data_IF_998046725372
#
_entry.id   IF_998046725372
#
_cell.length_a   1.000
_cell.length_b   1.000
_cell.length_c   1.000
_cell.angle_alpha   90.00
_cell.angle_beta   90.00
_cell.angle_gamma   90.00
#
_symmetry.space_group_name_H-M   'P 1'
#
loop_
_entity.id
_entity.type
_entity.pdbx_description
1 polymer ?
#
# COMPACT_ATOMS: atom_id res chain seq x y z
N UNK A 1 -33.80 -3.23 59.35
CA UNK A 1 -32.76 -3.41 59.84
C UNK A 1 -32.01 -5.23 59.15
N UNK A 2 -31.17 -5.41 58.12
CA UNK A 2 -31.04 -6.70 57.77
C UNK A 2 -29.60 -6.22 56.95
N UNK A 3 -29.10 -6.30 56.80
CA UNK A 3 -27.46 -6.45 55.69
C UNK A 3 -27.27 -7.94 56.05
N UNK A 4 -26.99 -8.96 55.28
CA UNK A 4 -26.66 -9.94 54.79
C UNK A 4 -26.03 -10.53 53.75
N UNK A 5 -25.19 -10.12 53.62
CA UNK A 5 -24.13 -10.92 52.04
C UNK A 5 -24.71 -12.36 51.59
N UNK A 6 -24.51 -12.61 50.17
CA UNK A 6 -24.33 -14.09 49.07
C UNK A 6 -23.55 -13.39 48.41
N UNK A 7 -22.39 -12.99 47.52
CA UNK A 7 -21.61 -13.80 46.90
C UNK A 7 -22.32 -14.17 45.43
N UNK A 8 -21.63 -13.52 44.39
CA UNK A 8 -21.57 -13.46 43.35
C UNK A 8 -20.53 -14.64 42.42
N UNK A 9 -20.74 -15.37 41.42
CA UNK A 9 -19.30 -16.56 41.00
C UNK A 9 -18.46 -15.87 40.12
N UNK A 10 -17.18 -16.55 40.36
CA UNK A 10 -16.62 -15.81 39.40
C UNK A 10 -16.23 -15.93 37.62
N UNK A 11 -16.43 -15.04 37.12
CA UNK A 11 -16.55 -15.95 35.38
C UNK A 11 -14.89 -14.90 35.11
N UNK A 12 -14.31 -15.28 34.77
CA UNK A 12 -12.47 -16.19 34.36
C UNK A 12 -12.98 -14.80 32.89
N UNK A 13 -12.90 -13.68 32.69
CA UNK A 13 -12.36 -13.14 31.84
C UNK A 13 -10.56 -13.57 31.36
N UNK A 14 -10.04 -13.73 30.12
CA UNK A 14 -9.11 -13.65 29.91
C UNK A 14 -8.66 -12.72 29.32
N UNK A 15 -7.45 -12.57 29.79
CA UNK A 15 -7.09 -10.92 29.88
C UNK A 15 -6.65 -10.90 28.85
N UNK A 16 -6.69 -9.72 27.43
CA UNK A 16 -6.18 -9.48 26.70
C UNK A 16 -4.82 -9.19 26.79
N UNK A 17 -3.80 -9.89 26.69
CA UNK A 17 -1.95 -9.70 27.07
C UNK A 17 -1.94 -8.69 25.63
N UNK A 18 -1.55 -7.64 25.37
CA UNK A 18 -1.04 -7.22 24.39
C UNK A 18 0.41 -8.35 24.41
N UNK A 19 0.50 -8.32 22.52
CA UNK A 19 1.86 -8.94 22.69
C UNK A 19 2.97 -8.67 22.25
N UNK A 20 3.77 -8.89 23.14
CA UNK A 20 5.18 -8.04 23.35
C UNK A 20 6.09 -8.14 22.59
N UNK A 21 6.50 -6.95 22.08
CA UNK A 21 7.44 -6.37 20.75
C UNK A 21 8.84 -6.75 21.71
N UNK A 22 9.12 -8.13 21.11
CA UNK A 22 10.47 -8.33 20.94
C UNK A 22 11.55 -7.76 20.18
N UNK A 23 12.20 -7.10 20.67
CA UNK A 23 13.32 -6.18 19.74
C UNK A 23 14.23 -7.19 19.35
N UNK A 24 14.53 -7.52 17.87
CA UNK A 24 15.11 -8.24 17.77
C UNK A 24 15.70 -7.59 16.67
N UNK A 25 17.29 -7.36 16.81
CA UNK A 25 18.24 -6.94 15.56
C UNK A 25 17.62 -6.56 14.27
N UNK A 26 17.64 -4.89 13.93
CA UNK A 26 18.33 -3.77 12.80
C UNK A 26 19.54 -4.77 12.08
N UNK A 27 19.01 -5.01 11.23
CA UNK A 27 20.24 -5.40 9.90
C UNK A 27 20.99 -3.72 10.06
N UNK A 28 22.51 -3.74 10.98
CA UNK A 28 23.19 -2.88 11.00
C UNK A 28 22.92 -2.10 9.44
N UNK A 29 22.18 -1.12 8.87
CA UNK A 29 22.52 -0.25 8.03
C UNK A 29 23.89 0.16 8.75
N UNK A 30 25.13 0.79 7.64
CA UNK A 30 25.60 1.50 8.68
C UNK A 30 25.31 3.05 8.42
N UNK A 31 25.41 4.01 9.18
CA UNK A 31 25.19 5.16 9.81
C UNK A 31 26.13 6.07 8.77
N UNK A 32 25.93 6.54 7.71
CA UNK A 32 26.33 7.75 7.10
C UNK A 32 25.86 7.98 6.00
N UNK A 33 24.75 8.11 6.30
CA UNK A 33 23.58 8.92 4.88
C UNK A 33 22.29 8.75 5.94
N UNK A 34 21.76 10.59 5.75
CA UNK A 34 20.50 10.57 6.88
C UNK A 34 19.39 9.58 6.12
N UNK A 35 18.96 8.34 6.58
CA UNK A 35 17.83 7.72 5.88
C UNK A 35 16.79 8.34 4.98
N UNK A 36 16.61 8.27 3.66
CA UNK A 36 15.69 9.77 3.17
C UNK A 36 14.71 8.30 2.64
N UNK A 37 14.41 7.24 3.24
CA UNK A 37 13.35 6.85 3.13
C UNK A 37 13.39 5.64 4.76
N UNK A 38 12.24 5.55 5.41
CA UNK A 38 12.09 4.56 6.53
C UNK A 38 11.19 3.64 5.91
N UNK A 39 11.63 2.27 5.70
CA UNK A 39 10.99 1.36 5.49
C UNK A 39 10.81 -0.01 6.85
N UNK A 40 9.80 -0.31 6.86
CA UNK A 40 9.17 -1.15 8.03
C UNK A 40 8.63 -2.38 7.22
N UNK A 41 8.07 -3.65 7.66
CA UNK A 41 7.28 -4.82 6.84
C UNK A 41 6.30 -5.52 7.88
N UNK A 42 5.12 -5.86 7.97
CA UNK A 42 4.57 -6.38 8.84
C UNK A 42 3.95 -7.70 8.11
N UNK A 43 4.57 -8.83 8.55
CA UNK A 43 3.76 -10.04 8.47
C UNK A 43 2.79 -11.39 8.96
N UNK A 44 2.29 -12.01 8.09
CA UNK A 44 1.50 -12.46 8.94
C UNK A 44 1.60 -13.07 9.71
N UNK A 45 1.46 -14.27 11.11
CA UNK A 45 2.00 -15.33 12.00
C UNK A 45 2.58 -16.34 11.22
N UNK A 46 3.26 -17.15 11.33
CA UNK A 46 3.60 -17.94 10.78
C UNK A 46 4.19 -17.71 9.14
N UNK A 47 4.14 -16.70 8.72
CA UNK A 47 4.99 -16.12 7.71
C UNK A 47 6.89 -16.59 7.84
N UNK A 48 6.97 -17.36 6.59
CA UNK A 48 8.81 -17.85 6.57
C UNK A 48 9.68 -16.54 6.41
N UNK A 49 9.71 -15.56 6.69
CA UNK A 49 10.23 -14.28 6.78
C UNK A 49 11.63 -15.04 5.60
N UNK A 50 11.74 -14.47 4.62
CA UNK A 50 13.00 -14.82 3.42
C UNK A 50 14.17 -14.07 3.87
N UNK A 51 15.03 -14.85 4.80
CA UNK A 51 16.15 -14.64 5.08
C UNK A 51 17.39 -14.47 4.62
N UNK A 52 16.88 -13.76 3.16
CA UNK A 52 17.52 -13.59 2.01
C UNK A 52 17.10 -12.71 1.10
N UNK A 53 17.42 -11.60 0.90
CA UNK A 53 17.13 -10.63 0.05
C UNK A 53 16.56 -11.31 -0.69
N UNK A 54 15.06 -11.66 -1.62
CA UNK A 54 14.69 -12.07 -3.07
C UNK A 54 15.48 -11.84 -3.65
N UNK A 55 15.85 -12.84 -4.94
CA UNK A 55 16.77 -12.80 -5.81
C UNK A 55 16.59 -11.99 -6.40
N UNK A 56 16.62 -10.92 -7.41
CA UNK A 56 15.86 -11.08 -8.46
C UNK A 56 15.29 -11.66 -9.48
N UNK A 57 14.59 -11.39 -10.03
CA UNK A 57 13.98 -12.22 -10.65
C UNK A 57 14.61 -12.79 -11.84
N UNK A 58 15.14 -14.10 -12.22
CA UNK A 58 15.89 -14.14 -13.30
C UNK A 58 15.65 -13.40 -14.81
N UNK A 59 14.66 -13.08 -14.93
CA UNK A 59 14.47 -12.23 -15.86
C UNK A 59 13.75 -11.34 -15.40
N UNK A 60 14.06 -10.03 -15.67
CA UNK A 60 13.90 -8.54 -14.64
C UNK A 60 13.00 -8.47 -16.01
N UNK A 61 11.53 -8.38 -14.99
CA UNK A 61 10.11 -7.64 -16.51
C UNK A 61 10.57 -6.40 -16.74
N UNK A 62 10.23 -5.91 -17.74
CA UNK A 62 10.75 -4.03 -18.04
C UNK A 62 9.73 -3.72 -16.93
N UNK A 63 9.99 -2.49 -16.76
CA UNK A 63 9.44 -1.78 -15.85
C UNK A 63 8.08 -1.26 -16.13
N UNK A 64 7.41 -1.28 -15.75
CA UNK A 64 5.69 -1.16 -16.07
C UNK A 64 5.73 0.41 -16.85
N UNK A 65 6.16 1.26 -16.20
CA UNK A 65 6.43 2.76 -16.25
C UNK A 65 7.65 3.25 -16.53
N UNK A 66 8.09 4.41 -17.24
CA UNK A 66 9.49 4.59 -17.31
C UNK A 66 8.65 6.61 -16.55
N UNK A 67 9.47 7.29 -16.11
CA UNK A 67 9.42 8.62 -15.70
C UNK A 67 10.85 9.48 -15.98
N UNK A 68 10.54 10.64 -16.57
CA UNK A 68 11.63 11.67 -17.17
C UNK A 68 12.19 12.03 -16.40
N UNK A 69 12.21 11.45 -14.78
CA UNK A 69 12.88 12.08 -13.89
C UNK A 69 13.37 11.15 -12.60
N UNK A 70 14.57 11.12 -12.35
CA UNK A 70 15.21 10.77 -11.12
C UNK A 70 13.69 10.44 -10.16
N UNK A 71 13.70 8.82 -9.77
CA UNK A 71 12.91 8.55 -8.55
C UNK A 71 13.44 8.99 -6.93
N UNK A 72 12.42 9.11 -6.26
CA UNK A 72 13.20 9.35 -4.83
C UNK A 72 13.28 7.62 -4.21
N UNK A 73 13.82 7.85 -3.25
CA UNK A 73 14.13 6.50 -2.39
C UNK A 73 13.10 6.10 -1.88
N UNK A 74 12.32 6.39 -1.40
CA UNK A 74 10.72 5.69 -1.24
C UNK A 74 9.99 5.47 -2.23
N UNK A 75 10.20 6.20 -3.52
CA UNK A 75 9.13 5.66 -4.61
C UNK A 75 9.98 4.62 -5.06
N UNK A 76 11.33 4.47 -5.26
CA UNK A 76 12.13 3.24 -5.59
C UNK A 76 11.77 2.16 -4.84
N UNK A 77 11.73 2.02 -3.66
CA UNK A 77 11.41 1.54 -2.54
C UNK A 77 9.91 0.45 -2.74
N UNK A 78 8.77 1.70 -2.97
CA UNK A 78 7.44 1.27 -3.17
C UNK A 78 7.45 0.30 -4.23
N UNK A 79 8.11 0.91 -5.67
CA UNK A 79 7.94 0.08 -6.40
C UNK A 79 8.55 -1.08 -6.53
N UNK A 80 9.83 -1.62 -5.88
CA UNK A 80 10.06 -2.72 -5.76
C UNK A 80 9.11 -3.94 -4.98
N UNK A 81 8.45 -3.10 -3.49
CA UNK A 81 7.29 -3.92 -3.27
C UNK A 81 6.33 -4.27 -4.16
N UNK A 82 5.78 -3.43 -5.24
CA UNK A 82 4.96 -3.63 -5.97
C UNK A 82 5.02 -4.72 -6.80
N UNK A 83 6.43 -4.58 -7.39
CA UNK A 83 6.80 -5.83 -8.57
C UNK A 83 7.07 -6.77 -7.89
N UNK A 84 7.07 -7.12 -6.59
CA UNK A 84 7.11 -8.29 -5.70
C UNK A 84 6.01 -9.10 -5.24
N UNK A 85 4.76 -8.31 -5.61
CA UNK A 85 3.79 -8.70 -5.40
C UNK A 85 3.16 -8.48 -4.18
N UNK A 86 3.88 -7.72 -3.52
CA UNK A 86 3.71 -6.91 -2.21
C UNK A 86 2.67 -5.65 -1.86
N UNK A 87 1.85 -5.64 -0.71
CA UNK A 87 0.84 -4.79 -0.16
C UNK A 87 1.69 -3.38 0.33
N UNK A 88 1.64 -2.18 -0.36
CA UNK A 88 2.71 -1.10 0.41
C UNK A 88 1.51 0.09 0.85
N UNK A 89 2.16 0.67 1.82
CA UNK A 89 1.69 1.74 2.49
C UNK A 89 2.85 2.72 2.57
N UNK A 90 2.33 4.24 1.99
CA UNK A 90 3.44 5.14 1.72
C UNK A 90 3.14 6.14 2.46
N UNK A 91 3.94 6.80 3.47
CA UNK A 91 3.47 7.92 4.26
C UNK A 91 4.73 8.63 3.96
N UNK A 92 4.59 10.08 3.36
CA UNK A 92 4.67 11.07 2.72
C UNK A 92 3.93 12.47 2.43
N UNK A 93 4.38 13.57 2.48
CA UNK A 93 4.13 15.05 1.83
C UNK A 93 2.79 14.94 0.80
N UNK A 94 1.92 15.30 0.80
CA UNK A 94 1.19 15.63 -0.85
C UNK A 94 2.12 16.08 -1.93
N UNK A 95 3.42 17.26 -1.74
CA UNK A 95 4.18 17.65 -3.13
C UNK A 95 5.29 16.36 -2.93
N UNK A 96 5.67 15.64 -1.98
CA UNK A 96 6.68 14.34 -2.40
C UNK A 96 6.48 13.25 -3.64
N UNK A 97 5.25 13.43 -3.74
CA UNK A 97 5.32 12.85 -5.66
C UNK A 97 4.77 11.21 -5.38
N UNK A 98 3.82 10.90 -4.40
CA UNK A 98 2.84 9.67 -3.85
C UNK A 98 2.29 9.04 -5.21
N UNK A 99 1.69 10.27 -6.11
CA UNK A 99 1.33 9.91 -7.28
C UNK A 99 2.07 9.18 -8.31
N UNK A 100 3.39 9.13 -8.54
CA UNK A 100 4.13 8.39 -9.10
C UNK A 100 4.25 6.60 -9.15
N UNK A 101 3.86 6.17 -7.62
CA UNK A 101 3.73 5.25 -7.02
C UNK A 101 2.23 4.71 -7.71
N UNK A 102 1.08 5.01 -7.52
CA UNK A 102 0.33 5.16 -8.06
C UNK A 102 -0.09 4.91 -9.27
N UNK A 103 0.39 5.57 -9.86
CA UNK A 103 1.10 5.68 -12.06
C UNK A 103 1.33 4.61 -11.97
N UNK A 104 2.36 3.89 -11.51
CA UNK A 104 3.38 3.07 -11.54
C UNK A 104 2.39 1.34 -11.35
N UNK A 105 1.89 1.36 -10.25
CA UNK A 105 0.06 0.50 -9.93
C UNK A 105 -0.72 0.31 -10.92
N UNK A 106 -0.75 1.35 -11.41
CA UNK A 106 -2.13 1.35 -12.38
C UNK A 106 -1.27 0.48 -13.58
N UNK A 107 -0.04 1.01 -14.28
CA UNK A 107 0.32 0.42 -15.39
C UNK A 107 1.03 -0.91 -15.63
N UNK A 108 1.74 -1.14 -14.13
CA UNK A 108 1.63 -2.37 -13.82
C UNK A 108 0.52 -3.34 -14.06
N UNK A 109 -0.59 -2.93 -13.74
CA UNK A 109 -1.78 -3.46 -13.63
C UNK A 109 -2.50 -3.75 -15.44
N UNK A 110 -2.47 -2.66 -15.64
CA UNK A 110 -2.70 -2.50 -16.75
C UNK A 110 -1.33 -3.83 -18.02
N UNK A 111 -0.74 -3.87 -17.67
CA UNK A 111 0.59 -4.43 -18.62
C UNK A 111 -0.06 -6.21 -17.94
N UNK A 112 -0.22 -6.51 -17.11
CA UNK A 112 -0.74 -7.66 -16.63
C UNK A 112 -1.97 -8.12 -16.75
N UNK A 113 -2.77 -7.35 -17.20
CA UNK A 113 -4.66 -7.53 -17.83
C UNK A 113 -5.03 -7.59 -16.36
N UNK A 114 -4.84 -7.06 -15.71
CA UNK A 114 -6.10 -6.58 -14.42
C UNK A 114 -6.47 -5.71 -14.67
N UNK A 115 -7.37 -5.77 -12.97
CA UNK A 115 -7.95 -4.35 -13.23
C UNK A 115 -7.53 -3.87 -12.13
N UNK A 116 -7.40 -2.81 -11.59
CA UNK A 116 -7.08 -1.60 -10.57
C UNK A 116 -7.96 -0.19 -10.77
N UNK A 117 -8.19 -0.27 -9.01
CA UNK A 117 -9.30 0.68 -8.68
C UNK A 117 -8.32 1.80 -7.87
N UNK A 118 -8.78 3.27 -8.25
CA UNK A 118 -8.27 4.40 -7.40
C UNK A 118 -9.36 5.06 -7.20
N UNK A 119 -9.21 4.85 -5.25
CA UNK A 119 -10.33 5.13 -4.41
C UNK A 119 -10.03 6.98 -3.91
N UNK A 120 -10.64 7.51 -4.31
CA UNK A 120 -10.30 8.87 -3.74
C UNK A 120 -11.49 9.54 -2.81
N UNK A 121 -11.04 10.51 -1.62
CA UNK A 121 -12.42 10.47 -0.79
C UNK A 121 -13.02 11.46 -1.41
N UNK A 122 -13.41 12.14 -2.09
CA UNK A 122 -14.14 13.13 -2.79
C UNK A 122 -14.56 13.74 -4.23
N UNK A 123 -15.37 13.77 -4.56
CA UNK A 123 -15.49 13.82 -5.82
C UNK A 123 -15.46 14.17 -6.90
N UNK A 124 -14.76 15.87 -6.60
CA UNK A 124 -14.25 16.58 -7.28
C UNK A 124 -12.87 15.96 -7.28
N UNK A 125 -12.47 15.49 -6.44
CA UNK A 125 -10.38 14.99 -6.82
C UNK A 125 -10.97 13.61 -7.74
N UNK A 126 -11.67 12.94 -7.74
CA UNK A 126 -12.27 11.72 -8.88
C UNK A 126 -12.21 12.07 -9.88
N UNK A 127 -12.98 13.51 -10.22
CA UNK A 127 -13.07 13.86 -11.86
C UNK A 127 -11.93 14.47 -12.02
N UNK A 128 -10.67 15.31 -11.14
CA UNK A 128 -9.65 16.16 -11.81
C UNK A 128 -8.46 14.41 -12.04
N UNK A 129 -8.84 13.37 -11.16
CA UNK A 129 -7.66 12.01 -11.28
C UNK A 129 -8.15 11.45 -12.14
N UNK A 130 -9.45 11.16 -12.37
CA UNK A 130 -10.16 10.73 -13.88
C UNK A 130 -9.80 11.36 -15.41
N UNK A 131 -9.79 13.03 -15.24
CA UNK A 131 -9.40 13.61 -16.61
C UNK A 131 -7.62 13.32 -16.40
N UNK A 132 -7.07 13.46 -15.34
CA UNK A 132 -5.18 13.36 -15.41
C UNK A 132 -5.22 11.82 -16.44
N UNK A 133 -5.64 10.57 -15.63
CA UNK A 133 -5.47 9.12 -16.20
C UNK A 133 -6.01 9.09 -17.28
N UNK A 134 -6.92 9.78 -18.01
CA UNK A 134 -7.56 9.48 -19.46
C UNK A 134 -6.20 10.16 -20.40
N UNK A 135 -5.72 11.31 -19.39
CA UNK A 135 -4.53 11.78 -20.66
C UNK A 135 -3.40 10.89 -21.14
N UNK A 136 -3.24 9.92 -19.57
CA UNK A 136 -2.21 9.30 -19.73
C UNK A 136 -2.33 7.42 -19.99
N UNK A 137 -3.50 7.16 -19.80
CA UNK A 137 -4.18 5.74 -19.93
C UNK A 137 -5.17 5.95 -21.30
N UNK A 138 -5.38 4.49 -22.33
CA UNK A 138 -6.36 4.63 -22.74
C UNK A 138 -7.81 3.81 -22.39
N UNK A 139 -7.79 3.07 -21.18
CA UNK A 139 -8.70 2.37 -20.95
C UNK A 139 -9.13 2.95 -19.16
N UNK A 140 -9.34 3.60 -18.75
CA UNK A 140 -9.87 4.57 -17.75
C UNK A 140 -11.43 4.97 -17.74
N UNK A 141 -12.34 4.31 -16.44
CA UNK A 141 -13.71 4.50 -16.04
C UNK A 141 -13.39 5.46 -14.93
N UNK A 142 -14.97 5.75 -14.83
CA UNK A 142 -15.13 6.64 -13.47
C UNK A 142 -16.60 6.25 -12.94
N UNK A 143 -16.46 5.93 -11.63
CA UNK A 143 -17.47 5.73 -10.85
C UNK A 143 -18.14 6.28 -9.76
N UNK A 144 -19.05 7.36 -9.90
CA UNK A 144 -19.91 8.21 -8.57
C UNK A 144 -20.74 7.72 -8.82
N UNK A 145 -21.55 7.96 -7.57
CA UNK A 145 -22.77 8.23 -7.33
C UNK A 145 -24.05 8.89 -7.89
N UNK A 146 -23.37 9.45 -8.75
CA UNK A 146 -24.46 10.73 -9.62
C UNK A 146 -24.00 9.92 -11.33
N UNK A 147 -22.56 9.58 -11.85
CA UNK A 147 -22.47 9.29 -13.18
C UNK A 147 -21.20 7.92 -12.91
N UNK A 148 -21.61 7.35 -14.11
CA UNK A 148 -20.97 5.97 -14.50
C UNK A 148 -20.30 6.37 -15.63
N UNK A 149 -18.91 6.39 -15.91
CA UNK A 149 -18.61 6.02 -17.80
C UNK A 149 -17.52 4.97 -17.28
N UNK A 150 -17.54 4.23 -18.48
CA UNK A 150 -16.74 3.23 -18.90
C UNK A 150 -16.71 2.46 -18.15
N UNK A 151 -17.92 1.70 -17.31
CA UNK A 151 -17.41 0.80 -15.77
C UNK A 151 -16.94 -0.55 -16.21
N UNK A 152 -16.60 -0.99 -17.64
CA UNK A 152 -16.02 -1.79 -17.79
C UNK A 152 -14.37 -1.70 -18.02
N UNK A 153 -13.94 -0.60 -17.66
CA UNK A 153 -12.40 -0.20 -17.70
C UNK A 153 -11.72 -0.64 -16.87
N UNK A 154 -10.27 -1.17 -17.43
CA UNK A 154 -9.54 -1.87 -16.78
C UNK A 154 -8.82 -0.97 -15.62
N UNK A 155 -8.62 0.31 -15.69
CA UNK A 155 -8.42 1.50 -14.50
C UNK A 155 -9.68 2.03 -14.07
N UNK A 156 -10.09 2.02 -12.99
CA UNK A 156 -11.43 2.65 -12.64
C UNK A 156 -11.44 3.78 -11.46
N UNK A 157 -11.61 4.60 -11.78
CA UNK A 157 -11.85 5.69 -10.78
C UNK A 157 -12.96 5.89 -9.88
N UNK A 158 -13.11 5.68 -8.46
CA UNK A 158 -14.18 5.66 -7.68
C UNK A 158 -13.93 6.81 -6.85
N UNK A 159 -15.56 6.60 -5.92
CA UNK A 159 -15.71 7.45 -4.68
C UNK A 159 -16.75 7.25 -3.94
#
# INVERSE_FOLDING_TARGET
>A
MSSLKRKALEDSNPEFVPPSKSPREAAVVRLDEPAACLHDVSYPDGYAVPTRPRPASENPKPPAREFPFELDPFQLEAIKCLDSGESVMVSAHTSAGKTVVALYAIAMSLRDQQRVIYTSPIKALSNQKYREFKEEFSDVGLMTGDVTIEPNASCLVDL
#
